data_IF_804891115899
#
_entry.id   IF_804891115899
#
_cell.length_a   1.000
_cell.length_b   1.000
_cell.length_c   1.000
_cell.angle_alpha   90.00
_cell.angle_beta   90.00
_cell.angle_gamma   90.00
#
_symmetry.space_group_name_H-M   'P 1'
#
loop_
_entity.id
_entity.type
_entity.pdbx_description
1 polymer ?
#
# COMPACT_ATOMS: atom_id res chain seq x y z
N UNK A 1 4.08 14.32 9.14
CA UNK A 1 4.23 14.73 8.13
C UNK A 1 3.83 13.80 7.02
N UNK A 2 3.36 13.98 6.13
CA UNK A 2 3.10 12.73 4.39
C UNK A 2 4.18 13.00 3.37
N UNK A 3 4.93 11.79 3.26
CA UNK A 3 5.99 11.94 2.58
C UNK A 3 5.41 11.39 1.08
N UNK A 4 5.80 11.82 -0.38
CA UNK A 4 5.59 11.27 -1.66
C UNK A 4 7.01 10.61 -1.88
N UNK A 5 6.31 8.96 -2.17
CA UNK A 5 7.16 8.16 -2.73
C UNK A 5 7.46 8.39 -3.78
N UNK A 6 8.35 8.21 -4.91
CA UNK A 6 8.37 8.14 -6.63
C UNK A 6 9.17 6.86 -6.77
N UNK A 7 8.59 5.85 -7.27
CA UNK A 7 9.28 4.79 -7.87
C UNK A 7 8.73 4.06 -9.21
N UNK A 8 9.52 3.72 -9.84
CA UNK A 8 9.24 2.52 -11.04
C UNK A 8 8.12 1.39 -10.82
N UNK A 9 7.28 1.07 -11.57
CA UNK A 9 5.68 0.46 -10.89
C UNK A 9 5.80 -0.31 -10.42
N UNK A 10 7.15 -1.30 -11.26
CA UNK A 10 6.85 -2.86 -10.06
C UNK A 10 7.48 -2.66 -9.27
N UNK A 11 8.60 -1.63 -8.89
CA UNK A 11 8.95 -1.18 -7.89
C UNK A 11 8.40 -0.82 -6.24
N UNK A 12 7.16 0.30 -6.93
CA UNK A 12 6.32 0.80 -6.50
C UNK A 12 4.92 -0.43 -5.45
N UNK A 13 4.71 -1.29 -6.82
CA UNK A 13 4.07 -2.76 -6.50
C UNK A 13 4.59 -3.61 -5.12
N UNK A 14 5.89 -3.32 -5.26
CA UNK A 14 6.19 -4.42 -4.37
C UNK A 14 6.59 -3.90 -2.68
N UNK A 15 6.78 -2.27 -3.24
CA UNK A 15 6.98 -1.64 -1.99
C UNK A 15 5.69 -1.28 -0.93
N UNK A 16 4.71 -1.29 -1.76
CA UNK A 16 3.24 -0.96 -1.47
C UNK A 16 2.95 -2.64 -0.85
N UNK A 17 3.42 -3.65 -1.08
CA UNK A 17 2.69 -4.78 -0.76
C UNK A 17 3.98 -5.16 0.99
N UNK A 18 4.95 -4.64 0.89
CA UNK A 18 5.49 -4.35 2.39
C UNK A 18 4.80 -3.50 3.27
N UNK A 19 3.86 -2.54 2.99
CA UNK A 19 2.88 -1.99 3.91
C UNK A 19 2.05 -2.63 4.84
N UNK A 20 1.57 -3.72 3.80
CA UNK A 20 1.04 -4.58 5.06
C UNK A 20 0.94 -5.33 5.95
N UNK A 21 2.20 -6.09 5.99
CA UNK A 21 3.15 -6.27 7.40
C UNK A 21 3.32 -5.73 8.24
N UNK A 22 4.01 -4.75 7.82
CA UNK A 22 4.37 -3.26 8.71
C UNK A 22 3.24 -2.92 9.74
N UNK A 23 1.69 -2.25 8.87
CA UNK A 23 0.90 -2.17 9.63
C UNK A 23 0.31 -3.02 10.35
N UNK A 24 0.19 -4.65 10.15
CA UNK A 24 -0.22 -5.62 11.46
C UNK A 24 0.93 -5.39 12.70
N UNK A 25 2.34 -5.06 12.04
CA UNK A 25 3.33 -5.26 12.97
C UNK A 25 3.16 -4.23 14.26
N UNK A 26 3.46 -3.20 13.36
CA UNK A 26 3.74 -1.53 14.15
C UNK A 26 2.52 -1.00 14.57
N UNK A 27 1.13 -1.48 14.15
CA UNK A 27 -0.11 -0.71 14.72
C UNK A 27 -1.01 -1.81 14.96
N UNK A 28 -0.87 -2.85 15.93
CA UNK A 28 -1.87 -4.19 16.24
C UNK A 28 -3.23 -3.23 16.68
N UNK A 29 -2.88 -2.41 17.03
CA UNK A 29 -4.35 -1.55 17.84
C UNK A 29 -4.94 -0.11 17.06
N UNK A 30 -4.30 -0.36 16.22
CA UNK A 30 -4.84 0.81 15.49
C UNK A 30 -6.49 1.17 15.26
N UNK A 31 -7.49 1.42 15.56
CA UNK A 31 -8.43 1.34 15.49
C UNK A 31 -9.26 1.34 13.93
N UNK A 32 -8.40 1.77 13.09
CA UNK A 32 -8.43 2.00 11.25
C UNK A 32 -7.58 1.02 10.86
N UNK A 33 -7.00 0.13 11.45
CA UNK A 33 -5.81 -0.72 10.63
C UNK A 33 -6.95 -1.85 9.79
N UNK A 34 -8.10 -2.01 10.01
CA UNK A 34 -8.87 -2.28 8.35
C UNK A 34 -8.81 -1.96 7.48
N UNK A 35 -9.75 -0.88 7.73
CA UNK A 35 -9.84 0.05 6.71
C UNK A 35 -8.78 0.81 6.07
N UNK A 36 -7.20 0.88 6.67
CA UNK A 36 -6.08 1.00 6.25
C UNK A 36 -5.30 -0.40 5.18
N UNK A 37 -5.72 -1.10 6.04
CA UNK A 37 -5.04 -2.76 4.92
C UNK A 37 -5.59 -2.35 3.88
N UNK A 38 -7.05 -2.63 3.51
CA UNK A 38 -8.39 -2.57 2.76
C UNK A 38 -8.38 -1.12 1.28
N UNK A 39 -7.56 -0.39 1.80
CA UNK A 39 -7.19 0.73 1.01
C UNK A 39 -5.86 0.42 0.36
N UNK A 40 -4.86 0.16 0.64
CA UNK A 40 -3.70 -0.44 0.56
C UNK A 40 -3.86 -1.97 -0.56
N UNK A 41 -4.55 -2.80 -0.11
CA UNK A 41 -4.98 -4.18 -0.97
C UNK A 41 -5.34 -3.31 -2.18
N UNK A 42 -6.43 -2.63 -1.60
CA UNK A 42 -6.99 -2.19 -3.30
C UNK A 42 -6.36 -1.04 -4.38
N UNK A 43 -5.25 -0.54 -3.72
CA UNK A 43 -4.30 0.55 -4.43
C UNK A 43 -3.56 -1.06 -5.29
N UNK A 44 -3.17 -1.43 -4.59
CA UNK A 44 -1.88 -2.70 -5.13
C UNK A 44 -2.26 -3.50 -5.81
N UNK A 45 -3.85 -3.84 -5.99
CA UNK A 45 -4.40 -4.66 -6.53
C UNK A 45 -5.24 -4.20 -7.83
N UNK A 46 -5.68 -3.39 -7.90
CA UNK A 46 -6.32 -2.27 -8.75
C UNK A 46 -6.03 -1.40 -9.58
N UNK A 47 -5.53 -0.38 -8.61
CA UNK A 47 -5.28 0.84 -8.97
C UNK A 47 -3.72 0.89 -9.86
N UNK A 48 -2.85 0.97 -9.44
CA UNK A 48 -1.31 0.47 -9.75
C UNK A 48 -1.07 -0.30 -10.77
N UNK A 49 -1.67 -1.82 -11.08
CA UNK A 49 -1.86 -2.39 -12.28
C UNK A 49 -2.68 -1.79 -13.19
N UNK A 50 -3.51 -1.33 -12.98
CA UNK A 50 -4.49 -0.64 -14.30
C UNK A 50 -3.44 1.09 -15.58
N UNK A 51 -2.48 1.44 -14.18
CA UNK A 51 -1.93 2.98 -14.64
C UNK A 51 -0.68 2.06 -15.68
N UNK A 52 -0.30 1.07 -14.90
CA UNK A 52 1.13 0.36 -15.99
C UNK A 52 0.71 -1.05 -17.26
N UNK A 53 -0.85 -0.75 -17.21
CA UNK A 53 -1.43 -0.85 -18.69
C UNK A 53 -1.65 -0.19 -19.98
N UNK A 54 -1.30 1.10 -19.43
CA UNK A 54 -1.14 2.21 -20.72
C UNK A 54 0.23 2.11 -21.30
#
# INVERSE_FOLDING_TARGET
MLQLIVAPTARAIEQGKQLIPRIREEFPNLKQQPELLELIETILVYKLPQVSRK
#
